data_IF_490248193000
#
_entry.id   IF_490248193000
#
_cell.length_a   1.000
_cell.length_b   1.000
_cell.length_c   1.000
_cell.angle_alpha   90.00
_cell.angle_beta   90.00
_cell.angle_gamma   90.00
#
_symmetry.space_group_name_H-M   'P 1'
#
loop_
_entity.id
_entity.type
_entity.pdbx_description
1 polymer ?
#
# COMPACT_ATOMS: atom_id res chain seq x y z
N UNK A 1 8.25 -7.94 -12.33
CA UNK A 1 6.93 -7.94 -12.12
C UNK A 1 6.46 -9.27 -11.51
N UNK A 2 5.54 -8.73 -10.26
CA UNK A 2 4.86 -9.56 -9.48
C UNK A 2 3.46 -10.09 -9.79
N UNK A 3 3.01 -11.32 -10.56
CA UNK A 3 1.72 -11.12 -11.08
C UNK A 3 0.77 -12.03 -10.41
N UNK A 4 -0.11 -12.37 -10.15
CA UNK A 4 -1.21 -13.49 -9.72
C UNK A 4 -1.01 -13.85 -8.36
N UNK A 5 -0.74 -12.77 -7.43
CA UNK A 5 -0.42 -12.59 -6.26
C UNK A 5 -2.05 -12.66 -5.39
N UNK A 6 -2.08 -13.56 -4.10
CA UNK A 6 -3.03 -13.65 -3.67
C UNK A 6 -2.68 -13.79 -1.96
N UNK A 7 -3.53 -13.69 -1.61
CA UNK A 7 -3.20 -13.55 0.18
C UNK A 7 -3.76 -12.80 0.72
N UNK A 8 -3.63 -12.41 2.46
CA UNK A 8 -4.09 -11.27 3.22
C UNK A 8 -3.18 -10.61 2.69
N UNK A 9 -4.00 -9.75 2.27
CA UNK A 9 -3.57 -7.93 2.17
C UNK A 9 -1.98 -7.33 2.88
N UNK A 10 -2.73 -7.58 4.13
CA UNK A 10 -1.29 -7.23 5.24
C UNK A 10 -0.33 -8.25 5.13
N UNK A 11 -0.13 -9.36 5.15
CA UNK A 11 0.99 -10.55 4.95
C UNK A 11 1.69 -10.03 3.35
N UNK A 12 0.78 -10.21 2.40
CA UNK A 12 1.64 -9.65 0.88
C UNK A 12 2.19 -8.91 1.06
N UNK A 13 1.56 -7.88 1.95
CA UNK A 13 2.37 -6.28 1.80
C UNK A 13 4.28 -6.19 2.73
N UNK A 14 3.85 -7.67 3.54
CA UNK A 14 5.17 -7.92 4.19
C UNK A 14 6.56 -8.10 3.47
N UNK A 15 5.79 -8.92 2.47
CA UNK A 15 6.98 -9.53 1.66
C UNK A 15 7.29 -8.66 0.58
N UNK A 16 6.83 -7.61 -0.24
CA UNK A 16 6.68 -6.43 -0.81
C UNK A 16 8.02 -5.60 -0.10
N UNK A 17 7.60 -5.48 1.82
CA UNK A 17 8.81 -4.64 1.81
C UNK A 17 10.06 -4.75 2.14
N UNK A 18 9.49 -6.31 2.16
CA UNK A 18 11.11 -7.25 1.96
C UNK A 18 12.14 -7.03 0.79
N UNK A 19 10.86 -7.33 -0.16
CA UNK A 19 11.93 -7.00 -1.23
C UNK A 19 12.57 -5.63 -2.17
N UNK A 20 11.48 -4.96 -1.57
CA UNK A 20 12.15 -3.65 -1.64
C UNK A 20 13.05 -2.88 -0.61
N UNK A 21 13.00 -3.02 0.50
CA UNK A 21 14.66 -3.57 1.41
C UNK A 21 15.65 -3.72 0.59
N UNK A 22 15.30 -5.05 0.08
CA UNK A 22 16.83 -6.11 -0.45
C UNK A 22 16.91 -5.05 -1.86
N UNK A 23 16.74 -4.56 -2.32
CA UNK A 23 16.54 -3.94 -4.07
C UNK A 23 17.15 -2.22 -3.42
N UNK A 24 16.92 -1.67 -2.24
CA UNK A 24 17.65 -0.37 -1.82
C UNK A 24 18.67 -0.53 -1.29
N UNK A 25 18.98 -2.06 -0.48
CA UNK A 25 20.39 -1.78 0.78
C UNK A 25 21.37 -3.29 -0.17
N UNK A 26 20.38 -3.88 -1.07
CA UNK A 26 21.98 -4.33 -1.84
C UNK A 26 21.98 -4.41 -3.77
N UNK A 27 20.76 -4.16 -4.03
CA UNK A 27 20.79 -4.27 -5.33
C UNK A 27 20.29 -5.49 -5.74
N UNK A 28 19.44 -6.31 -4.99
CA UNK A 28 18.97 -7.42 -5.63
C UNK A 28 17.79 -7.54 -5.30
N UNK A 29 16.66 -8.32 -5.99
CA UNK A 29 17.05 -8.87 -7.42
C UNK A 29 17.68 -8.41 -8.51
N UNK A 30 17.61 -6.59 -8.44
CA UNK A 30 17.99 -5.85 -9.28
C UNK A 30 17.81 -4.36 -8.41
N UNK A 31 19.12 -3.77 -9.57
CA UNK A 31 19.78 -2.24 -8.81
C UNK A 31 18.08 -1.17 -8.92
N UNK A 32 18.49 -0.02 -7.72
CA UNK A 32 17.67 0.85 -8.29
C UNK A 32 18.56 1.71 -9.34
N UNK A 33 17.61 2.92 -9.63
CA UNK A 33 16.16 2.75 -9.65
C UNK A 33 15.50 1.64 -10.35
N UNK A 34 14.17 1.26 -9.81
CA UNK A 34 13.33 0.38 -10.46
C UNK A 34 12.31 0.71 -9.90
N UNK A 35 11.02 0.08 -10.70
CA UNK A 35 9.39 -0.48 -10.23
C UNK A 35 9.15 -1.83 -9.77
N UNK A 36 8.67 -1.86 -8.54
CA UNK A 36 8.08 -3.72 -8.40
C UNK A 36 6.59 -3.22 -9.42
N UNK A 37 5.70 -3.54 -10.37
CA UNK A 37 4.90 -3.73 -10.48
C UNK A 37 4.11 -5.17 -10.07
N UNK A 38 2.90 -5.31 -9.26
CA UNK A 38 2.51 -6.34 -8.52
C UNK A 38 0.58 -6.33 -8.95
N UNK A 39 0.34 -7.35 -9.11
CA UNK A 39 -0.77 -7.75 -9.35
C UNK A 39 -1.40 -8.58 -8.34
N UNK A 40 -2.74 -9.18 -9.05
CA UNK A 40 -3.32 -10.27 -8.37
C UNK A 40 -4.87 -10.06 -7.86
N UNK A 41 -5.02 -10.35 -6.53
CA UNK A 41 -6.51 -10.53 -5.63
C UNK A 41 -6.37 -10.55 -4.60
N UNK A 42 -5.94 -9.65 -3.54
CA UNK A 42 -5.79 -10.05 -2.15
C UNK A 42 -7.30 -10.34 -1.22
N UNK A 43 -6.89 -10.40 0.15
CA UNK A 43 -8.20 -10.63 0.79
C UNK A 43 -8.09 -9.48 2.14
N UNK A 44 -8.66 -9.28 2.97
CA UNK A 44 -8.62 -9.20 3.95
C UNK A 44 -9.50 -9.36 4.95
N UNK A 45 -9.12 -9.60 6.33
CA UNK A 45 -10.02 -10.47 7.15
C UNK A 45 -10.65 -9.41 7.94
N UNK A 46 -11.67 -8.94 7.93
CA UNK A 46 -11.98 -7.72 9.12
C UNK A 46 -11.80 -8.19 10.44
N UNK A 47 -11.31 -7.14 11.17
CA UNK A 47 -11.50 -7.74 12.42
C UNK A 47 -11.47 -5.81 13.27
N UNK A 48 -12.28 -5.05 12.83
CA UNK A 48 -12.50 -3.42 13.40
C UNK A 48 -13.45 -3.29 12.82
N UNK A 49 -14.15 -1.94 13.11
CA UNK A 49 -15.02 -0.98 12.60
C UNK A 49 -14.34 0.11 11.85
N UNK A 50 -12.94 -0.03 11.64
CA UNK A 50 -12.19 0.92 10.37
C UNK A 50 -12.57 0.92 8.75
N UNK A 51 -12.49 1.67 7.89
CA UNK A 51 -12.83 1.78 6.77
C UNK A 51 -11.85 1.55 5.84
N UNK A 52 -11.82 1.17 4.78
CA UNK A 52 -11.22 0.61 3.81
C UNK A 52 -10.91 -0.40 2.87
N UNK A 53 -10.53 -0.69 2.24
CA UNK A 53 -10.68 -2.31 1.11
C UNK A 53 -9.26 -2.64 1.06
N UNK A 54 -9.18 -3.81 0.43
CA UNK A 54 -7.87 -4.48 0.21
C UNK A 54 -6.36 -3.88 0.03
N UNK A 55 -6.58 -2.74 -1.25
CA UNK A 55 -5.79 -2.20 -1.61
C UNK A 55 -4.93 -0.85 -0.78
N UNK A 56 -5.96 0.08 -0.06
CA UNK A 56 -5.76 0.41 1.42
C UNK A 56 -5.23 -0.18 2.45
N UNK A 57 -5.38 -1.51 2.99
CA UNK A 57 -4.74 -2.18 3.81
C UNK A 57 -3.55 -2.79 3.48
N UNK A 58 -2.87 -2.82 2.42
CA UNK A 58 -2.08 -3.38 2.34
C UNK A 58 -0.86 -2.04 1.72
N UNK A 59 -1.48 -0.86 1.17
CA UNK A 59 -0.40 0.05 1.42
C UNK A 59 -0.31 0.41 2.95
N UNK A 60 -1.36 0.53 3.64
CA UNK A 60 -1.02 0.73 5.56
C UNK A 60 -0.27 -0.45 5.99
N UNK A 61 -0.24 -1.70 5.66
CA UNK A 61 0.98 -2.59 6.28
C UNK A 61 2.15 -2.42 5.62
N UNK A 62 2.49 -1.65 4.13
CA UNK A 62 3.73 -1.68 3.66
C UNK A 62 4.43 -0.58 4.66
N UNK A 63 3.01 0.64 4.56
CA UNK A 63 4.13 1.67 5.27
C UNK A 63 4.44 1.87 6.76
N UNK A 64 3.62 0.51 7.47
CA UNK A 64 4.23 0.79 8.99
C UNK A 64 5.22 -0.62 8.74
N UNK A 65 5.59 -1.35 8.03
CA UNK A 65 6.82 -2.40 7.50
C UNK A 65 7.81 -1.26 7.51
N UNK A 66 7.71 -0.36 5.93
CA UNK A 66 9.03 0.18 5.95
C UNK A 66 9.43 0.98 7.10
N UNK A 67 8.55 1.70 7.75
CA UNK A 67 9.21 3.07 8.55
C UNK A 67 9.57 4.06 8.25
N UNK A 68 9.21 4.86 6.81
CA UNK A 68 10.23 5.92 6.18
C UNK A 68 11.05 5.33 6.02
N UNK A 69 11.57 4.26 5.16
CA UNK A 69 12.63 3.94 4.23
C UNK A 69 12.88 5.29 3.44
N UNK A 70 13.60 5.78 3.01
CA UNK A 70 14.57 6.97 1.98
C UNK A 70 13.81 6.01 0.66
N UNK A 71 13.50 6.83 -0.35
CA UNK A 71 13.72 6.72 -1.41
C UNK A 71 12.42 5.46 -2.18
N UNK A 72 12.01 5.53 -1.05
CA UNK A 72 10.91 4.23 -1.44
C UNK A 72 9.07 5.11 -1.37
N UNK A 73 8.55 4.88 -2.67
CA UNK A 73 7.42 5.22 -2.87
C UNK A 73 6.41 4.13 -3.36
N UNK A 74 5.14 4.42 -3.22
CA UNK A 74 4.33 3.57 -3.70
C UNK A 74 2.88 3.61 -3.61
N UNK A 75 1.89 3.12 -4.68
CA UNK A 75 0.62 2.76 -4.32
C UNK A 75 0.05 1.64 -5.18
N UNK A 76 -0.86 1.45 -4.41
CA UNK A 76 -1.71 0.40 -4.45
C UNK A 76 -3.09 0.69 -4.95
N UNK A 77 -4.14 0.78 -5.40
CA UNK A 77 -5.53 0.21 -6.15
C UNK A 77 -6.17 -0.73 -7.02
N UNK A 78 -6.84 -0.90 -6.62
CA UNK A 78 -8.37 -1.13 -7.14
C UNK A 78 -8.81 -0.90 -8.73
N UNK A 79 -7.89 -1.98 -9.97
CA UNK A 79 -8.21 -1.31 -11.62
C UNK A 79 -9.53 -0.98 -11.37
N UNK A 80 -10.48 -1.28 -11.24
CA UNK A 80 -11.89 -0.73 -11.67
C UNK A 80 -12.19 0.63 -10.92
N UNK A 81 -11.40 1.32 -9.83
CA UNK A 81 -11.36 2.36 -9.40
C UNK A 81 -12.48 2.12 -8.15
N UNK A 82 -12.52 1.46 -7.12
CA UNK A 82 -13.45 0.90 -5.96
C UNK A 82 -12.38 -0.12 -4.93
N UNK A 83 -11.81 0.29 -3.90
CA UNK A 83 -11.53 -0.22 -3.10
C UNK A 83 -12.35 -0.73 -2.16
N UNK A 84 -12.95 -1.95 -2.28
CA UNK A 84 -13.79 -2.62 -1.26
C UNK A 84 -15.56 -1.72 -1.45
N UNK A 85 -15.86 -1.09 -0.86
CA UNK A 85 -16.91 -0.58 -0.85
C UNK A 85 -16.77 0.97 -0.43
N UNK A 86 -15.93 1.71 -0.36
CA UNK A 86 -15.11 3.15 -0.33
C UNK A 86 -14.92 3.93 -1.68
N UNK A 87 -15.19 5.39 -1.95
CA UNK A 87 -15.08 5.60 -3.09
C UNK A 87 -13.62 5.83 -3.79
N UNK A 88 -12.46 5.49 -2.68
CA UNK A 88 -11.54 5.64 -3.28
C UNK A 88 -10.82 4.73 -4.35
N UNK A 89 -10.28 4.53 -4.90
CA UNK A 89 -9.44 3.44 -5.88
C UNK A 89 -8.82 2.74 -5.22
N UNK A 90 -7.80 3.09 -4.15
CA UNK A 90 -6.97 3.12 -3.61
C UNK A 90 -6.23 4.09 -2.80
N UNK A 91 -4.53 4.30 -2.21
CA UNK A 91 -3.84 4.60 -1.98
C UNK A 91 -2.52 5.35 -2.70
N UNK A 92 -2.03 6.03 -1.85
CA UNK A 92 -0.27 6.46 -2.13
C UNK A 92 0.57 6.50 -0.95
N UNK A 93 1.16 6.30 -0.99
CA UNK A 93 2.37 6.10 0.14
C UNK A 93 4.24 7.06 -0.44
N UNK A 94 4.48 7.78 0.70
CA UNK A 94 5.51 8.52 0.50
C UNK A 94 6.65 8.02 1.39
N UNK A 95 8.06 8.19 1.21
CA UNK A 95 9.17 8.43 2.27
C UNK A 95 8.59 8.91 3.93
N UNK A 96 7.73 9.96 3.86
CA UNK A 96 6.57 10.35 4.74
C UNK A 96 5.94 10.59 5.15
N UNK A 97 5.09 9.47 4.90
CA UNK A 97 4.09 8.97 5.09
C UNK A 97 3.92 8.31 6.59
N UNK A 98 4.59 7.16 7.28
CA UNK A 98 4.62 6.68 8.45
C UNK A 98 5.00 8.23 9.52
N UNK A 99 5.48 8.89 9.03
CA UNK A 99 6.32 10.45 10.18
C UNK A 99 5.01 11.02 10.26
N UNK A 100 4.30 11.49 8.66
CA UNK A 100 3.15 12.48 8.74
C UNK A 100 1.80 11.49 9.77
N UNK A 101 1.94 9.91 9.72
CA UNK A 101 0.73 9.64 10.53
C UNK A 101 1.11 10.08 12.18
N UNK A 102 2.33 9.88 12.70
CA UNK A 102 2.44 9.89 13.77
C UNK A 102 2.05 11.26 13.46
N UNK A 103 2.67 12.38 13.43
CA UNK A 103 2.59 13.91 13.90
C UNK A 103 0.87 14.45 13.72
N UNK A 104 -0.22 13.48 13.01
CA UNK A 104 -0.86 13.98 13.35
C UNK A 104 -2.25 12.93 14.26
N UNK A 105 -1.08 12.48 15.17
CA UNK A 105 -1.92 11.16 16.42
C UNK A 105 -2.26 9.68 15.81
N UNK A 106 -1.72 9.83 14.85
CA UNK A 106 -2.41 8.47 14.23
C UNK A 106 -1.18 7.27 14.93
N UNK A 107 -1.78 6.10 15.77
CA UNK A 107 -0.95 5.17 15.66
C UNK A 107 -0.79 4.19 14.72
N UNK A 108 -0.15 4.07 13.49
CA UNK A 108 -0.25 2.86 12.29
C UNK A 108 -1.01 1.28 12.51
N UNK A 109 -0.10 0.70 13.92
CA UNK A 109 -0.22 -0.41 14.43
C UNK A 109 -1.76 -0.39 14.54
N UNK A 110 -2.76 0.91 15.54
CA UNK A 110 -3.91 0.41 15.96
C UNK A 110 -4.62 0.58 15.03
N UNK A 111 -4.68 1.67 13.68
CA UNK A 111 -5.56 1.30 12.61
C UNK A 111 -5.45 0.35 12.03
N UNK A 112 -4.09 -0.67 11.74
CA UNK A 112 -4.10 -1.75 11.18
C UNK A 112 -5.26 -2.57 11.41
N UNK A 113 -5.07 -2.55 13.28
CA UNK A 113 -5.94 -3.59 14.03
C UNK A 113 -7.78 -3.48 13.94
N UNK A 114 -7.79 -2.55 13.25
CA UNK A 114 -9.22 -1.76 13.08
C UNK A 114 -9.61 -1.81 11.42
N UNK A 115 -8.77 -2.09 11.15
CA UNK A 115 -8.85 -2.14 9.24
C UNK A 115 -8.97 -0.76 8.97
N UNK A 116 -8.61 -0.07 9.42
CA UNK A 116 -8.94 1.47 9.05
C UNK A 116 -7.78 2.29 7.77
N UNK A 117 -7.37 1.82 6.90
CA UNK A 117 -6.43 2.06 5.42
C UNK A 117 -7.05 3.22 5.23
N UNK A 118 -8.20 3.53 4.96
CA UNK A 118 -8.98 4.18 4.01
C UNK A 118 -8.75 5.83 5.22
N UNK A 119 -9.58 5.52 6.44
CA UNK A 119 -9.28 6.38 7.64
C UNK A 119 -7.74 7.02 7.69
N UNK A 120 -6.62 6.60 7.76
CA UNK A 120 -5.60 6.66 7.63
C UNK A 120 -4.48 8.05 6.39
N UNK A 121 -4.90 7.01 5.00
CA UNK A 121 -4.50 7.92 3.91
C UNK A 121 -5.67 9.18 3.89
N UNK A 122 -6.88 9.06 4.48
CA UNK A 122 -7.70 10.03 4.22
C UNK A 122 -7.40 11.70 4.83
N UNK A 123 -6.45 10.81 6.24
CA UNK A 123 -5.95 12.34 7.06
C UNK A 123 -4.65 12.68 6.45
N UNK A 124 -4.27 11.88 5.91
CA UNK A 124 -2.92 12.38 5.07
C UNK A 124 -3.31 12.95 3.57
N UNK A 125 -4.07 13.18 3.15
CA UNK A 125 -4.85 13.29 1.96
C UNK A 125 -4.33 12.42 0.86
N UNK A 126 -3.89 11.45 1.02
CA UNK A 126 -3.15 10.45 -0.15
C UNK A 126 -3.97 9.14 -0.49
N UNK A 127 -5.16 9.55 -0.37
CA UNK A 127 -6.35 8.93 -1.36
C UNK A 127 -6.51 8.61 -2.69
N UNK A 128 -6.42 7.55 -3.67
CA UNK A 128 -6.10 7.59 -4.97
C UNK A 128 -8.50 7.62 -5.43
N UNK A 129 -8.24 8.64 -5.46
CA UNK A 129 -9.48 8.89 -5.83
C UNK A 129 -9.99 8.90 -7.85
N UNK A 130 -10.36 8.13 -8.61
CA UNK A 130 -10.37 8.06 -9.82
C UNK A 130 -11.70 7.80 -10.05
N UNK A 131 -12.93 7.64 -9.66
CA UNK A 131 -13.99 7.31 -9.92
C UNK A 131 -14.06 5.81 -10.78
N UNK A 132 -15.08 5.06 -11.08
CA UNK A 132 -15.36 4.13 -11.85
C UNK A 132 -14.27 4.16 -13.31
N UNK A 133 -13.84 3.57 -13.39
CA UNK A 133 -12.69 2.98 -14.50
C UNK A 133 -13.63 2.39 -15.86
N UNK A 134 -14.51 1.62 -15.45
CA UNK A 134 -14.81 0.26 -16.45
C UNK A 134 -14.17 0.07 -16.98
N UNK A 135 -13.09 -1.26 -15.95
CA UNK A 135 -12.34 -1.76 -16.18
C UNK A 135 -12.15 -2.88 -14.78
N UNK A 136 -11.50 -4.52 -14.89
CA UNK A 136 -11.33 -4.50 -13.96
C UNK A 136 -10.58 -5.89 -14.14
N UNK A 137 -9.27 -5.68 -13.88
CA UNK A 137 -8.21 -7.15 -13.84
C UNK A 137 -7.56 -6.69 -12.27
N UNK A 138 -8.26 -6.46 -11.11
CA UNK A 138 -8.52 -6.44 -9.93
C UNK A 138 -7.45 -5.81 -9.34
N UNK A 139 -6.37 -5.92 -8.48
CA UNK A 139 -5.20 -5.21 -7.63
C UNK A 139 -4.35 -4.40 -8.74
N UNK A 140 -3.72 -3.40 -8.27
CA UNK A 140 -2.62 -2.77 -9.49
C UNK A 140 -1.98 -2.19 -7.92
N UNK A 141 -0.22 -2.72 -8.17
CA UNK A 141 0.34 -2.39 -6.93
C UNK A 141 2.01 -2.14 -7.47
N UNK A 142 2.09 -0.32 -7.32
CA UNK A 142 3.49 0.18 -7.87
C UNK A 142 4.50 -0.03 -6.53
N UNK A 143 5.82 -0.14 -6.65
CA UNK A 143 6.47 0.18 -5.53
C UNK A 143 7.65 1.10 -6.49
N UNK A 144 7.97 2.19 -6.43
CA UNK A 144 9.29 2.78 -6.65
C UNK A 144 10.35 2.77 -5.62
N UNK A 145 11.54 2.75 -6.31
CA UNK A 145 12.81 2.45 -5.34
C UNK A 145 13.64 3.21 -6.36
N UNK A 146 14.13 4.83 -5.89
CA UNK A 146 14.92 5.47 -6.38
C UNK A 146 16.51 5.07 -5.85
N UNK A 147 17.53 5.21 -6.40
CA UNK A 147 18.96 5.49 -5.98
C UNK A 147 18.90 6.79 -4.50
N UNK A 148 19.58 6.15 -3.93
CA UNK A 148 20.15 6.96 -2.27
C UNK A 148 20.96 7.89 -2.67
#
# INVERSE_FOLDING_TARGET
ILGDLEGEAREVAKVHAGIARQIRKHGQPLAAPCVILSGGETTVTVRGNGRGGRNAEFLLSLTAELKGEPNIWALAGDTDGIDGSEDNAGALMTPCSHARGEKAGLKIRDELDDNNGYGYFQALGDLLVTGPTRTNVNDFRAILILES
#
